data_IF_293544273608
#
_entry.id   IF_293544273608
#
_cell.length_a   1.000
_cell.length_b   1.000
_cell.length_c   1.000
_cell.angle_alpha   90.00
_cell.angle_beta   90.00
_cell.angle_gamma   90.00
#
_symmetry.space_group_name_H-M   'P 1'
#
loop_
_entity.id
_entity.type
_entity.pdbx_description
1 polymer ?
#
# COMPACT_ATOMS: atom_id res chain seq x y z
N UNK A 1 -41.89 -11.62 62.99
CA UNK A 1 -40.92 -10.89 63.66
C UNK A 1 -39.23 -11.14 63.72
N UNK A 2 -39.08 -9.93 63.19
CA UNK A 2 -38.23 -8.89 63.40
C UNK A 2 -36.34 -8.86 63.46
N UNK A 3 -35.65 -8.15 63.39
CA UNK A 3 -33.81 -8.24 63.43
C UNK A 3 -33.24 -9.05 62.07
N UNK A 4 -33.00 -8.76 60.74
CA UNK A 4 -31.94 -8.50 59.93
C UNK A 4 -31.64 -6.87 59.74
N UNK A 5 -32.02 -6.13 60.21
CA UNK A 5 -31.72 -4.53 59.45
C UNK A 5 -31.02 -3.86 60.77
N UNK A 6 -29.69 -4.64 61.20
CA UNK A 6 -29.01 -3.86 61.09
C UNK A 6 -26.86 -3.74 61.06
N UNK A 7 -27.32 -4.16 59.68
CA UNK A 7 -25.73 -4.21 59.23
C UNK A 7 -25.61 -3.02 57.85
N UNK A 8 -26.56 -2.21 58.01
CA UNK A 8 -26.19 -1.22 57.08
C UNK A 8 -25.82 0.16 58.36
N UNK A 9 -25.13 0.30 58.68
CA UNK A 9 -24.80 1.46 59.58
C UNK A 9 -22.74 1.65 59.38
N UNK A 10 -21.93 0.88 58.87
CA UNK A 10 -20.62 1.19 59.31
C UNK A 10 -20.06 1.62 57.73
N UNK A 11 -20.53 1.53 56.68
CA UNK A 11 -19.86 1.67 55.78
C UNK A 11 -19.94 3.00 55.09
N UNK A 12 -20.85 4.04 55.12
CA UNK A 12 -21.10 5.26 54.27
C UNK A 12 -20.26 6.45 55.09
N UNK A 13 -19.13 6.06 55.59
CA UNK A 13 -18.39 7.13 56.37
C UNK A 13 -17.29 7.36 56.31
N UNK A 14 -16.61 6.76 54.98
CA UNK A 14 -15.40 7.50 53.92
C UNK A 14 -15.69 8.57 53.10
N UNK A 15 -15.82 9.59 53.80
CA UNK A 15 -16.29 11.04 53.63
C UNK A 15 -14.77 12.08 53.59
N UNK A 16 -14.61 12.48 52.03
CA UNK A 16 -13.56 13.54 51.77
C UNK A 16 -12.53 12.68 51.40
N UNK A 17 -12.41 13.25 49.89
CA UNK A 17 -11.74 14.65 49.43
C UNK A 17 -12.04 14.39 48.02
N UNK A 18 -12.86 15.43 47.59
CA UNK A 18 -12.95 16.39 46.23
C UNK A 18 -12.00 17.16 46.07
N UNK A 19 -11.25 17.21 45.69
CA UNK A 19 -10.17 18.07 45.20
C UNK A 19 -11.02 19.13 44.07
N UNK A 20 -11.14 20.30 44.53
CA UNK A 20 -11.80 21.11 43.51
C UNK A 20 -10.70 21.24 42.65
N UNK A 21 -11.39 20.46 40.78
CA UNK A 21 -10.59 21.23 39.86
C UNK A 21 -10.85 22.44 39.43
N UNK A 22 -9.94 23.31 39.81
CA UNK A 22 -10.20 24.48 39.04
C UNK A 22 -10.25 24.76 37.50
N UNK A 23 -10.99 24.82 37.37
CA UNK A 23 -11.73 24.87 35.41
C UNK A 23 -10.26 26.27 35.28
N UNK A 24 -9.36 25.50 34.40
CA UNK A 24 -8.25 25.77 33.16
C UNK A 24 -9.15 26.14 32.20
N UNK A 25 -9.63 27.33 32.08
CA UNK A 25 -9.49 27.95 30.91
C UNK A 25 -8.66 27.56 30.01
N UNK A 26 -8.58 26.54 28.88
CA UNK A 26 -8.17 26.17 27.83
C UNK A 26 -8.29 27.14 27.14
N UNK A 27 -7.11 28.25 27.14
CA UNK A 27 -6.78 29.01 25.84
C UNK A 27 -6.47 28.22 24.87
N UNK A 28 -7.32 28.21 24.16
CA UNK A 28 -6.99 27.88 22.29
C UNK A 28 -5.42 28.79 21.79
N UNK A 29 -4.24 27.99 22.45
CA UNK A 29 -3.05 28.24 21.77
C UNK A 29 -3.31 27.41 20.89
N UNK A 30 -3.54 28.10 19.73
CA UNK A 30 -3.53 27.38 18.06
C UNK A 30 -1.49 26.93 18.70
N UNK A 31 -1.74 25.84 18.36
CA UNK A 31 -0.75 25.07 18.05
C UNK A 31 0.48 25.12 16.64
N UNK A 32 1.12 26.14 16.58
CA UNK A 32 1.75 26.40 15.57
C UNK A 32 1.90 24.69 14.90
N UNK A 33 2.27 24.42 13.73
CA UNK A 33 1.85 23.60 12.78
C UNK A 33 3.68 23.34 12.70
N UNK A 34 4.12 21.76 13.96
CA UNK A 34 5.69 22.14 13.42
C UNK A 34 5.79 21.65 12.35
N UNK A 35 7.17 22.48 12.14
CA UNK A 35 7.60 22.53 10.82
C UNK A 35 7.93 21.37 9.89
N UNK A 36 7.87 21.13 8.97
CA UNK A 36 7.78 20.02 7.80
C UNK A 36 9.13 19.04 7.92
N UNK A 37 9.80 19.40 8.47
CA UNK A 37 10.67 18.93 8.53
C UNK A 37 11.59 17.57 9.26
N UNK A 38 10.04 17.26 9.67
CA UNK A 38 10.08 15.93 10.82
C UNK A 38 8.64 14.97 10.39
N UNK A 39 8.77 15.30 9.21
CA UNK A 39 7.69 14.39 8.49
C UNK A 39 8.50 12.73 8.78
N UNK A 40 8.59 12.07 9.18
CA UNK A 40 8.90 10.63 9.69
C UNK A 40 8.33 9.54 8.59
N UNK A 41 8.43 9.47 7.34
CA UNK A 41 7.89 8.62 6.34
C UNK A 41 8.51 7.96 6.00
N UNK A 42 8.39 6.40 6.08
CA UNK A 42 9.44 5.16 5.83
C UNK A 42 9.60 5.42 4.14
N UNK A 43 10.63 5.15 4.16
CA UNK A 43 11.71 5.16 2.55
C UNK A 43 11.20 3.87 2.28
N UNK A 44 10.77 2.85 2.69
CA UNK A 44 10.87 1.95 1.97
C UNK A 44 9.39 1.44 1.65
N UNK A 45 8.45 2.02 0.81
CA UNK A 45 7.08 1.83 0.64
C UNK A 45 7.47 0.94 -0.74
N UNK A 46 6.22 0.30 -0.20
CA UNK A 46 5.64 -0.57 -1.63
C UNK A 46 4.20 -0.25 -2.11
N UNK A 47 3.94 -0.23 -3.36
CA UNK A 47 2.17 -0.47 -3.57
C UNK A 47 1.58 -1.91 -3.10
N UNK A 48 0.41 -1.62 -2.71
CA UNK A 48 -0.38 -2.95 -3.25
C UNK A 48 -1.45 -2.68 -3.98
N UNK A 49 -1.95 -4.33 -4.45
CA UNK A 49 -2.59 -4.04 -5.85
C UNK A 49 -3.58 -5.57 -5.73
N UNK A 50 -4.64 -5.11 -6.49
CA UNK A 50 -5.58 -6.57 -6.77
C UNK A 50 -5.05 -6.98 -7.67
N UNK A 51 -4.27 -8.02 -8.12
CA UNK A 51 -3.48 -8.54 -9.05
C UNK A 51 -4.28 -9.64 -9.55
N UNK A 52 -5.52 -9.97 -9.16
CA UNK A 52 -6.53 -11.07 -9.49
C UNK A 52 -7.83 -11.01 -8.87
N UNK A 53 -8.84 -11.70 -9.11
CA UNK A 53 -9.87 -11.79 -7.98
C UNK A 53 -9.48 -11.79 -6.74
N UNK A 54 -8.54 -12.94 -7.05
CA UNK A 54 -8.62 -14.27 -5.83
C UNK A 54 -6.89 -13.52 -4.68
N UNK A 55 -6.39 -13.00 -5.69
CA UNK A 55 -5.11 -12.61 -5.23
C UNK A 55 -4.99 -10.55 -4.94
N UNK A 56 -4.69 -10.50 -3.68
CA UNK A 56 -4.27 -8.71 -3.28
C UNK A 56 -2.89 -9.27 -3.35
N UNK A 57 -1.95 -8.39 -3.47
CA UNK A 57 -0.97 -8.23 -2.64
C UNK A 57 0.31 -6.91 -2.68
N UNK A 58 1.10 -6.62 -1.97
CA UNK A 58 2.09 -5.58 -2.25
C UNK A 58 3.19 -6.34 -2.98
N UNK A 59 3.31 -5.45 -3.99
CA UNK A 59 3.99 -5.51 -5.69
C UNK A 59 5.23 -4.47 -5.08
N UNK A 60 6.59 -5.31 -5.76
CA UNK A 60 8.00 -4.26 -5.47
C UNK A 60 7.83 -4.72 -7.53
N UNK A 61 8.22 -4.00 -8.06
CA UNK A 61 8.26 -3.87 -9.59
C UNK A 61 9.84 -4.07 -9.67
N UNK A 62 10.40 -5.16 -10.61
CA UNK A 62 11.70 -5.12 -11.13
C UNK A 62 11.81 -3.92 -12.58
N UNK A 63 13.28 -4.11 -12.57
CA UNK A 63 13.82 -3.25 -13.54
C UNK A 63 13.33 -1.65 -13.72
N UNK A 64 13.03 -0.88 -12.11
CA UNK A 64 12.29 0.13 -12.27
C UNK A 64 13.83 0.84 -11.22
N UNK A 65 14.61 1.03 -11.83
CA UNK A 65 15.79 2.02 -11.25
C UNK A 65 15.71 2.69 -10.52
N UNK A 66 14.46 3.20 -10.14
CA UNK A 66 14.27 4.40 -9.21
C UNK A 66 13.33 3.54 -7.48
N UNK A 67 13.09 2.43 -7.39
CA UNK A 67 12.48 1.44 -6.21
C UNK A 67 13.84 1.83 -5.51
N UNK A 68 13.45 1.68 -4.03
CA UNK A 68 14.28 1.38 -2.81
C UNK A 68 14.36 -0.26 -3.11
N UNK A 69 15.50 -0.48 -3.25
CA UNK A 69 16.04 -1.62 -2.82
C UNK A 69 16.00 -2.44 -4.14
N UNK A 70 15.50 -2.13 -4.99
CA UNK A 70 14.96 -2.50 -6.60
C UNK A 70 16.26 -3.48 -7.25
N UNK A 71 17.64 -2.79 -6.94
CA UNK A 71 18.84 -3.21 -7.31
C UNK A 71 19.08 -4.91 -6.70
N UNK A 72 18.57 -4.91 -5.24
CA UNK A 72 18.29 -6.31 -4.32
C UNK A 72 17.54 -7.52 -5.26
N UNK A 73 16.09 -6.66 -5.14
CA UNK A 73 15.39 -7.78 -5.70
C UNK A 73 15.45 -7.81 -7.26
N UNK A 74 15.79 -6.81 -8.09
CA UNK A 74 16.58 -7.34 -9.14
C UNK A 74 17.52 -8.24 -9.29
N UNK A 75 18.52 -8.18 -8.51
CA UNK A 75 20.04 -9.27 -8.50
C UNK A 75 19.59 -10.37 -8.36
N UNK A 76 18.58 -10.45 -6.91
CA UNK A 76 18.08 -12.05 -7.10
C UNK A 76 17.32 -12.74 -7.74
N UNK A 77 15.95 -11.46 -8.62
CA UNK A 77 15.61 -12.54 -9.57
C UNK A 77 16.19 -12.76 -10.45
N UNK A 78 17.15 -12.24 -11.16
CA UNK A 78 18.44 -12.36 -12.33
C UNK A 78 18.84 -13.51 -12.39
N UNK A 79 19.33 -13.74 -11.42
CA UNK A 79 20.73 -14.98 -10.69
C UNK A 79 19.45 -15.99 -10.77
N UNK A 80 18.42 -16.38 -10.26
CA UNK A 80 17.73 -17.04 -10.10
C UNK A 80 16.61 -17.58 -11.36
N UNK A 81 16.59 -16.62 -12.50
CA UNK A 81 15.94 -16.71 -13.70
C UNK A 81 16.71 -17.07 -14.50
N UNK A 82 17.81 -16.75 -14.83
CA UNK A 82 19.11 -17.34 -15.72
C UNK A 82 19.61 -19.05 -15.12
N UNK A 83 19.01 -19.61 -13.73
CA UNK A 83 18.96 -21.09 -13.39
C UNK A 83 18.17 -21.92 -13.82
N UNK A 84 16.86 -21.26 -13.12
CA UNK A 84 15.87 -21.78 -13.23
C UNK A 84 14.63 -21.69 -14.02
N UNK A 85 15.07 -20.74 -15.23
CA UNK A 85 14.28 -20.27 -16.18
C UNK A 85 12.98 -20.52 -16.33
N UNK A 86 12.42 -19.37 -15.26
CA UNK A 86 11.31 -19.04 -14.77
C UNK A 86 10.68 -18.96 -16.22
N UNK A 87 11.25 -17.68 -16.57
CA UNK A 87 10.29 -17.35 -18.32
C UNK A 87 9.71 -18.20 -19.08
N UNK A 88 10.07 -19.74 -19.22
CA UNK A 88 9.64 -20.40 -19.96
C UNK A 88 8.11 -20.58 -19.23
N UNK A 89 7.59 -19.91 -18.46
CA UNK A 89 6.22 -20.25 -18.08
C UNK A 89 4.89 -19.42 -19.16
N UNK A 90 5.78 -18.78 -19.87
CA UNK A 90 5.22 -17.70 -20.85
C UNK A 90 4.76 -18.28 -22.08
N UNK A 91 6.61 -18.87 -22.13
CA UNK A 91 6.52 -19.46 -24.00
C UNK A 91 6.33 -21.14 -24.02
N UNK A 92 5.59 -21.83 -23.21
CA UNK A 92 5.40 -23.12 -23.14
C UNK A 92 4.99 -23.97 -24.64
N UNK A 93 5.99 -24.28 -24.84
CA UNK A 93 6.24 -25.23 -26.04
C UNK A 93 7.40 -26.85 -25.47
N UNK A 94 7.02 -27.83 -25.29
CA UNK A 94 6.77 -29.30 -25.60
C UNK A 94 8.11 -29.88 -25.14
N UNK A 95 9.41 -29.03 -24.84
CA UNK A 95 10.60 -30.35 -24.82
C UNK A 95 11.80 -30.12 -24.09
N UNK A 96 11.30 -29.78 -22.73
CA UNK A 96 12.24 -29.66 -21.60
C UNK A 96 11.55 -29.52 -20.04
N UNK A 97 11.42 -30.41 -19.25
CA UNK A 97 10.65 -30.83 -17.93
C UNK A 97 11.58 -30.07 -17.31
N UNK A 98 11.54 -28.87 -16.94
CA UNK A 98 12.34 -27.79 -15.65
C UNK A 98 10.95 -27.50 -14.82
N UNK A 99 10.71 -28.12 -14.10
CA UNK A 99 9.27 -27.75 -12.60
C UNK A 99 10.18 -27.22 -11.64
N UNK A 100 10.65 -25.92 -11.60
CA UNK A 100 11.14 -25.31 -10.25
C UNK A 100 10.22 -24.47 -9.61
N UNK A 101 9.22 -24.47 -10.64
CA UNK A 101 8.05 -23.66 -10.03
C UNK A 101 6.64 -24.14 -9.88
N UNK A 102 5.69 -23.65 -9.38
CA UNK A 102 4.40 -23.79 -9.51
C UNK A 102 3.94 -23.12 -9.64
N UNK A 103 2.41 -22.98 -10.14
CA UNK A 103 0.95 -21.44 -10.15
C UNK A 103 0.87 -21.39 -9.17
N UNK A 104 1.09 -19.77 -8.93
CA UNK A 104 0.27 -19.70 -7.58
C UNK A 104 -1.35 -18.94 -8.01
N UNK A 105 -1.36 -18.32 -9.24
CA UNK A 105 -2.74 -17.67 -9.57
C UNK A 105 -2.33 -17.35 -11.34
N UNK A 106 -3.30 -18.01 -11.73
CA UNK A 106 -3.89 -17.33 -13.21
C UNK A 106 -4.76 -16.96 -14.36
N UNK A 107 -5.64 -16.02 -12.72
CA UNK A 107 -6.86 -15.43 -12.99
C UNK A 107 -6.83 -13.94 -13.47
N UNK A 108 -5.46 -13.41 -12.65
CA UNK A 108 -5.18 -11.98 -13.32
C UNK A 108 -4.21 -11.94 -14.77
N UNK A 109 -3.70 -10.80 -14.73
CA UNK A 109 -2.98 -10.10 -16.13
C UNK A 109 -1.48 -10.79 -15.95
N UNK A 110 -1.44 -10.70 -14.43
CA UNK A 110 -0.26 -11.99 -14.54
C UNK A 110 -0.44 -12.80 -14.41
N UNK A 111 0.66 -13.89 -14.86
CA UNK A 111 0.46 -15.62 -14.04
C UNK A 111 1.38 -15.41 -12.78
N UNK A 112 1.24 -15.44 -12.33
CA UNK A 112 1.22 -15.91 -10.74
C UNK A 112 2.46 -17.35 -10.16
N UNK A 113 3.61 -17.06 -10.31
CA UNK A 113 4.34 -18.86 -9.95
C UNK A 113 5.22 -18.56 -8.89
N UNK A 114 5.21 -19.13 -8.08
CA UNK A 114 6.37 -19.47 -6.48
C UNK A 114 7.33 -20.45 -7.06
N UNK A 115 8.78 -19.91 -6.94
CA UNK A 115 9.83 -20.92 -6.56
C UNK A 115 10.12 -20.67 -5.50
N UNK A 116 10.70 -21.80 -4.90
CA UNK A 116 11.21 -22.34 -3.50
C UNK A 116 11.83 -21.61 -3.52
N UNK A 117 13.38 -21.57 -4.05
CA UNK A 117 14.67 -20.87 -4.34
C UNK A 117 14.54 -19.03 -4.07
N UNK A 118 13.50 -18.64 -5.10
CA UNK A 118 13.21 -17.22 -4.74
C UNK A 118 12.70 -16.36 -3.74
N UNK A 119 11.41 -17.65 -3.24
CA UNK A 119 11.18 -17.36 -2.22
C UNK A 119 11.74 -17.22 -1.02
N UNK A 120 12.92 -18.22 -0.85
CA UNK A 120 13.89 -18.61 0.24
C UNK A 120 14.80 -17.39 0.16
N UNK A 121 15.65 -16.33 -0.93
CA UNK A 121 16.47 -15.56 -1.14
C UNK A 121 16.00 -14.04 -0.70
N UNK A 122 14.61 -14.15 -1.18
CA UNK A 122 13.64 -12.92 -1.29
C UNK A 122 13.16 -12.88 0.62
N UNK A 123 12.83 -13.72 1.19
CA UNK A 123 13.15 -13.86 2.42
C UNK A 123 14.02 -13.36 3.41
N UNK A 124 14.94 -13.25 3.09
CA UNK A 124 16.41 -13.19 3.74
C UNK A 124 16.20 -11.16 3.78
N UNK A 125 15.46 -10.88 2.70
CA UNK A 125 15.65 -9.27 2.53
C UNK A 125 14.69 -8.46 3.08
N UNK A 126 13.59 -9.01 2.80
CA UNK A 126 12.38 -8.10 3.18
C UNK A 126 11.90 -8.75 5.00
N UNK A 127 10.80 -7.60 5.35
CA UNK A 127 10.41 -8.30 6.59
C UNK A 127 9.27 -9.34 6.57
N UNK A 128 9.21 -9.93 7.48
CA UNK A 128 8.54 -11.17 8.05
C UNK A 128 6.53 -10.21 8.19
N UNK A 129 6.80 -9.10 8.36
CA UNK A 129 5.29 -8.59 8.32
C UNK A 129 5.52 -7.06 7.98
N UNK A 130 4.54 -6.41 7.30
CA UNK A 130 4.50 -5.26 7.04
C UNK A 130 2.69 -4.46 7.31
N UNK A 131 2.71 -3.08 7.72
CA UNK A 131 1.32 -2.27 8.15
C UNK A 131 0.78 -1.95 6.49
N UNK A 132 -0.18 -2.13 6.10
CA UNK A 132 -0.98 -2.50 5.11
C UNK A 132 -2.30 -1.48 5.08
N UNK A 133 -1.95 -0.18 4.37
CA UNK A 133 -3.11 1.03 4.42
C UNK A 133 -4.09 0.50 3.46
N UNK A 134 -5.12 1.05 3.74
CA UNK A 134 -6.18 1.07 2.82
C UNK A 134 -6.77 1.99 3.06
N UNK A 135 -8.22 2.99 2.20
CA UNK A 135 -8.81 3.54 1.68
C UNK A 135 -9.35 4.15 3.54
N UNK A 136 -9.87 3.28 4.34
CA UNK A 136 -10.33 3.29 5.55
C UNK A 136 -9.69 3.38 6.86
N UNK A 137 -8.62 2.40 6.51
CA UNK A 137 -8.09 1.89 8.07
C UNK A 137 -6.44 1.17 7.65
N UNK A 138 -5.82 0.50 8.49
CA UNK A 138 -4.90 -0.11 8.02
C UNK A 138 -4.81 -1.18 9.17
N UNK A 139 -4.10 -2.57 8.50
CA UNK A 139 -3.82 -3.95 9.33
C UNK A 139 -2.24 -4.32 9.01
N UNK A 140 -1.69 -4.60 10.10
CA UNK A 140 -0.64 -5.83 9.59
C UNK A 140 -0.51 -7.02 9.20
N UNK A 141 -0.13 -7.18 8.39
CA UNK A 141 0.43 -8.52 7.50
C UNK A 141 1.23 -8.69 6.98
N UNK A 142 1.37 -10.26 7.70
CA UNK A 142 2.75 -11.42 7.46
C UNK A 142 2.76 -12.08 6.16
N UNK A 143 3.85 -11.88 5.67
CA UNK A 143 4.55 -12.39 4.46
C UNK A 143 4.31 -13.55 4.75
N UNK A 144 3.36 -14.57 4.34
CA UNK A 144 3.61 -15.95 4.23
C UNK A 144 4.37 -16.44 2.63
N UNK A 145 3.98 -15.66 1.79
CA UNK A 145 4.05 -16.64 0.58
C UNK A 145 5.46 -15.32 -0.74
N UNK A 146 6.61 -15.68 -1.29
CA UNK A 146 6.69 -14.57 -2.64
C UNK A 146 6.38 -15.43 -3.47
N UNK A 147 5.63 -14.90 -4.71
CA UNK A 147 5.63 -14.91 -5.73
C UNK A 147 5.76 -14.37 -7.14
N UNK A 148 6.04 -14.47 -8.25
CA UNK A 148 6.35 -13.64 -9.67
C UNK A 148 5.62 -13.60 -10.39
N UNK A 149 5.19 -12.56 -10.84
CA UNK A 149 4.32 -12.50 -12.09
C UNK A 149 5.14 -11.94 -13.54
N UNK A 150 4.93 -12.66 -13.66
CA UNK A 150 5.96 -12.65 -15.41
C UNK A 150 5.07 -11.81 -16.40
N UNK A 151 5.70 -10.92 -17.08
CA UNK A 151 4.52 -10.50 -18.51
C UNK A 151 5.63 -10.74 -19.62
N UNK A 152 5.37 -11.03 -20.43
CA UNK A 152 6.45 -11.08 -22.03
C UNK A 152 6.87 -10.00 -22.72
N UNK A 153 6.85 -8.63 -21.85
CA UNK A 153 7.46 -7.23 -21.87
C UNK A 153 8.76 -7.61 -20.62
N UNK A 154 9.13 -8.37 -20.25
CA UNK A 154 9.47 -8.33 -19.20
C UNK A 154 9.18 -6.87 -18.07
N UNK A 155 8.39 -7.11 -17.78
CA UNK A 155 7.72 -6.15 -16.61
C UNK A 155 6.85 -7.19 -15.49
N UNK A 156 8.22 -7.35 -14.77
CA UNK A 156 8.29 -8.53 -13.70
C UNK A 156 7.94 -8.05 -12.42
N UNK A 157 7.05 -8.61 -11.55
CA UNK A 157 6.54 -8.11 -10.67
C UNK A 157 7.19 -9.11 -9.49
N UNK A 158 7.58 -9.03 -8.21
CA UNK A 158 7.80 -10.02 -7.12
C UNK A 158 6.59 -9.37 -6.02
N UNK A 159 5.51 -10.00 -6.09
CA UNK A 159 4.43 -10.04 -5.21
C UNK A 159 4.49 -10.38 -3.54
N UNK A 160 3.48 -10.05 -2.59
CA UNK A 160 3.71 -10.74 -1.27
C UNK A 160 2.48 -10.81 -1.23
N UNK A 161 1.42 -11.92 -1.67
CA UNK A 161 0.01 -11.77 -1.41
C UNK A 161 -0.24 -12.16 0.14
N UNK A 162 -1.28 -11.05 0.12
CA UNK A 162 -1.86 -10.61 1.71
C UNK A 162 -3.01 -11.79 1.56
N UNK A 163 -2.90 -11.81 3.21
CA UNK A 163 -4.05 -12.57 3.77
C UNK A 163 -4.90 -11.99 4.95
N UNK A 164 -5.92 -12.30 4.65
CA UNK A 164 -6.95 -11.69 6.03
C UNK A 164 -6.69 -10.55 5.96
N UNK A 165 -7.02 -9.52 5.09
CA UNK A 165 -6.93 -8.03 5.08
C UNK A 165 -8.54 -7.62 4.91
N UNK A 166 -9.07 -7.10 6.23
CA UNK A 166 -10.43 -6.71 6.52
C UNK A 166 -10.80 -5.35 5.88
N UNK A 167 -11.13 -5.67 4.45
CA UNK A 167 -11.61 -4.79 3.24
C UNK A 167 -12.97 -4.05 3.96
N UNK A 168 -13.84 -4.78 4.36
CA UNK A 168 -15.25 -4.00 5.15
C UNK A 168 -14.50 -2.95 6.51
N UNK A 169 -13.56 -3.51 7.39
CA UNK A 169 -13.51 -2.23 8.14
C UNK A 169 -12.16 -1.30 7.31
N UNK A 170 -11.50 -1.66 6.83
CA UNK A 170 -10.22 -1.17 6.04
C UNK A 170 -10.15 -0.69 5.30
N UNK A 171 -11.14 -0.89 4.23
CA UNK A 171 -11.59 -0.37 3.02
C UNK A 171 -10.52 -1.41 1.71
N UNK A 172 -10.11 -0.68 0.56
CA UNK A 172 -9.35 -1.28 -0.30
C UNK A 172 -7.93 -0.73 -0.20
N UNK A 173 -7.22 -2.01 -0.13
CA UNK A 173 -5.38 -1.74 0.22
C UNK A 173 -4.34 -0.91 -0.75
N UNK A 174 -4.10 0.12 -0.48
CA UNK A 174 -3.47 0.76 -1.43
C UNK A 174 -2.03 0.74 -1.48
N UNK A 175 -1.12 0.86 0.00
CA UNK A 175 -0.19 1.20 -0.04
C UNK A 175 0.68 0.08 1.24
N UNK A 176 1.99 -0.43 1.42
CA UNK A 176 2.37 -0.64 2.71
C UNK A 176 3.99 0.09 3.17
N UNK A 177 3.75 -0.03 4.32
CA UNK A 177 5.17 0.31 5.19
C UNK A 177 5.63 -0.88 6.13
N UNK A 178 7.11 -0.57 6.18
CA UNK A 178 7.36 -1.04 7.52
C UNK A 178 7.24 -0.97 8.73
N UNK A 179 7.09 0.33 8.56
CA UNK A 179 6.91 1.43 9.98
C UNK A 179 5.30 1.54 10.16
N UNK A 180 5.54 1.15 11.48
CA UNK A 180 3.68 1.75 11.77
C UNK A 180 3.56 3.32 11.53
N UNK A 181 3.05 4.07 10.46
CA UNK A 181 2.61 5.22 10.33
C UNK A 181 1.25 6.15 10.81
N UNK A 182 1.38 6.91 11.43
CA UNK A 182 0.55 7.60 12.11
C UNK A 182 0.06 8.82 10.85
N UNK A 183 -1.14 7.90 10.57
CA UNK A 183 -1.64 8.73 9.14
C UNK A 183 -3.52 8.89 9.50
N UNK A 184 -3.94 10.23 8.97
CA UNK A 184 -5.11 11.01 9.45
C UNK A 184 -5.64 10.35 8.21
N UNK A 185 -7.12 9.89 8.35
CA UNK A 185 -8.35 9.59 7.45
C UNK A 185 -9.26 10.45 7.92
N UNK A 186 -9.10 11.71 6.64
CA UNK A 186 -10.09 12.70 7.09
C UNK A 186 -11.69 12.61 6.33
N UNK A 187 -12.95 13.03 6.66
CA UNK A 187 -13.95 12.62 5.87
C UNK A 187 -14.17 13.29 4.43
N UNK A 188 -12.90 14.73 4.27
CA UNK A 188 -12.94 14.87 2.71
C UNK A 188 -11.59 15.67 2.51
N UNK A 189 -10.81 15.55 1.65
CA UNK A 189 -9.81 16.07 1.21
C UNK A 189 -10.08 16.59 -0.18
N UNK A 190 -11.13 16.57 -0.82
CA UNK A 190 -11.64 17.95 -1.96
C UNK A 190 -10.36 18.66 -2.74
N UNK A 191 -10.40 19.66 -1.69
CA UNK A 191 -9.65 20.84 -2.16
C UNK A 191 -8.15 20.44 -2.61
N UNK A 192 -7.25 20.07 -1.57
CA UNK A 192 -6.18 19.28 -1.83
C UNK A 192 -5.81 18.04 -3.13
N UNK A 193 -7.22 17.62 -2.97
CA UNK A 193 -7.20 16.30 -4.20
C UNK A 193 -7.34 17.49 -5.71
N UNK A 194 -8.23 18.54 -5.56
CA UNK A 194 -8.34 19.48 -6.70
C UNK A 194 -7.02 19.97 -7.27
N UNK A 195 -6.43 20.72 -6.16
CA UNK A 195 -4.58 21.36 -6.05
C UNK A 195 -3.80 19.79 -6.88
N UNK A 196 -3.65 18.55 -6.48
CA UNK A 196 -3.00 17.81 -7.03
C UNK A 196 -3.71 17.46 -8.31
N UNK A 197 -4.34 17.60 -9.20
CA UNK A 197 -5.22 16.70 -10.20
C UNK A 197 -4.88 18.34 -11.16
N UNK A 198 -4.92 19.52 -10.74
CA UNK A 198 -4.47 19.98 -11.96
C UNK A 198 -3.32 20.37 -12.08
N UNK A 199 -2.45 20.26 -10.77
CA UNK A 199 -0.77 19.75 -10.89
C UNK A 199 -0.16 18.33 -11.89
N UNK A 200 -1.29 17.81 -11.83
CA UNK A 200 -1.05 16.13 -12.51
C UNK A 200 -1.37 16.61 -13.88
N UNK A 201 -2.70 17.33 -14.21
CA UNK A 201 -2.78 17.93 -15.50
C UNK A 201 -1.36 18.31 -16.13
N UNK A 202 -1.00 19.59 -15.50
CA UNK A 202 0.12 20.19 -15.93
C UNK A 202 1.47 19.45 -16.18
N UNK A 203 1.65 18.24 -15.11
CA UNK A 203 2.77 17.24 -16.01
C UNK A 203 2.93 16.75 -16.98
N UNK A 204 1.42 16.32 -17.11
CA UNK A 204 1.08 15.13 -18.26
C UNK A 204 1.02 15.74 -19.93
N UNK A 205 1.19 17.50 -19.93
CA UNK A 205 0.47 17.90 -21.10
C UNK A 205 1.12 17.15 -22.25
N UNK A 206 2.42 16.84 -22.25
CA UNK A 206 3.01 16.53 -23.22
C UNK A 206 3.43 14.88 -23.35
N UNK A 207 2.12 13.94 -22.64
CA UNK A 207 2.34 12.70 -22.40
C UNK A 207 1.64 11.87 -23.48
N UNK A 208 2.10 10.97 -24.24
CA UNK A 208 1.37 10.23 -25.75
C UNK A 208 0.11 9.66 -24.99
N UNK A 209 0.08 9.41 -23.72
CA UNK A 209 -1.13 8.91 -22.93
C UNK A 209 -1.47 9.62 -21.60
N UNK A 210 -3.03 9.41 -21.58
CA UNK A 210 -3.34 10.17 -19.85
C UNK A 210 -4.98 8.84 -19.98
N UNK A 211 -4.46 8.20 -18.80
CA UNK A 211 -5.41 7.68 -17.83
C UNK A 211 -6.98 8.66 -17.42
N UNK A 212 -7.44 8.17 -17.66
CA UNK A 212 -8.69 8.68 -17.41
C UNK A 212 -9.32 8.10 -15.67
N UNK A 213 -8.99 7.57 -14.84
CA UNK A 213 -9.01 7.50 -14.34
C UNK A 213 -8.07 8.28 -13.14
N UNK A 214 -8.98 9.45 -12.18
CA UNK A 214 -8.75 10.62 -11.25
C UNK A 214 -8.00 10.48 -10.07
N UNK A 215 -6.62 10.62 -10.07
CA UNK A 215 -6.27 10.65 -8.26
C UNK A 215 -7.13 11.28 -7.59
N UNK A 216 -7.47 10.49 -6.59
CA UNK A 216 -7.81 10.53 -4.73
C UNK A 216 -6.93 10.69 -4.14
N UNK A 217 -7.18 11.29 -2.80
CA UNK A 217 -6.71 11.58 -1.76
C UNK A 217 -7.22 10.81 -0.63
N UNK A 218 -6.52 10.17 0.06
CA UNK A 218 -7.51 8.88 1.01
C UNK A 218 -6.95 9.50 2.36
N UNK A 219 -5.66 9.99 2.28
CA UNK A 219 -5.08 10.09 3.61
C UNK A 219 -3.98 11.26 3.57
N UNK A 220 -3.53 11.35 4.82
CA UNK A 220 -2.17 12.38 5.00
C UNK A 220 -1.80 11.96 6.55
N UNK A 221 -0.02 12.60 6.54
CA UNK A 221 0.65 12.91 7.58
C UNK A 221 1.36 14.57 7.04
N UNK A 222 0.36 15.52 8.18
CA UNK A 222 0.86 16.80 7.69
C UNK A 222 0.98 17.18 6.29
N UNK A 223 1.32 17.79 5.59
CA UNK A 223 1.36 18.24 4.49
C UNK A 223 1.95 16.74 3.36
N UNK A 224 2.04 16.32 3.81
CA UNK A 224 2.23 14.86 2.99
C UNK A 224 0.66 14.09 2.89
N UNK A 225 0.55 14.10 1.54
CA UNK A 225 -0.97 13.40 1.21
C UNK A 225 -0.81 12.09 0.41
N UNK A 226 -1.33 11.01 0.70
CA UNK A 226 -1.42 9.58 0.36
C UNK A 226 -2.45 9.80 -1.04
N UNK A 227 -1.90 9.07 -1.81
CA UNK A 227 -3.00 9.42 -3.02
C UNK A 227 -3.08 8.32 -4.21
N UNK A 228 -3.87 8.09 -4.28
CA UNK A 228 -4.18 6.64 -5.73
C UNK A 228 -4.70 6.96 -6.76
N UNK A 229 -5.02 6.88 -8.02
CA UNK A 229 -5.48 6.66 -9.33
C UNK A 229 -5.65 5.14 -9.69
N UNK A 230 -6.69 4.40 -9.02
CA UNK A 230 -7.11 2.88 -9.20
C UNK A 230 -8.49 2.96 -8.90
N UNK A 231 -9.58 2.11 -9.87
CA UNK A 231 -10.89 1.84 -9.97
C UNK A 231 -10.88 0.76 -9.23
N UNK A 232 -9.76 0.11 -8.89
CA UNK A 232 -9.77 -1.85 -8.34
C UNK A 232 -10.70 -2.37 -9.29
N UNK A 233 -10.46 -2.43 -10.37
CA UNK A 233 -11.40 -3.30 -11.43
C UNK A 233 -10.10 -4.28 -12.09
N UNK A 234 -9.05 -3.34 -12.44
CA UNK A 234 -7.92 -3.89 -13.50
C UNK A 234 -7.89 -5.60 -13.30
N UNK A 235 -7.22 -6.01 -11.83
CA UNK A 235 -6.76 -7.32 -11.43
C UNK A 235 -8.21 -7.74 -11.27
N UNK A 236 -9.23 -7.11 -11.14
CA UNK A 236 -10.56 -8.40 -10.56
C UNK A 236 -11.28 -8.88 -11.96
N UNK A 237 -11.51 -7.59 -12.73
CA UNK A 237 -12.62 -7.29 -14.13
C UNK A 237 -11.93 -6.74 -15.03
N UNK A 238 -10.56 -7.12 -15.38
CA UNK A 238 -10.15 -6.58 -16.33
C UNK A 238 -11.11 -5.52 -17.61
N UNK A 239 -11.88 -6.57 -18.31
CA UNK A 239 -12.69 -5.88 -19.01
C UNK A 239 -13.74 -4.67 -18.73
N UNK A 240 -13.75 -4.46 -17.55
CA UNK A 240 -14.43 -3.54 -16.89
C UNK A 240 -13.62 -2.20 -16.27
N UNK A 241 -12.44 -2.40 -16.14
CA UNK A 241 -11.34 -1.22 -16.03
C UNK A 241 -11.30 -0.40 -16.97
N UNK A 242 -11.03 1.15 -16.77
CA UNK A 242 -10.86 2.37 -17.49
C UNK A 242 -9.48 2.46 -17.20
N UNK A 243 -8.91 1.76 -15.84
CA UNK A 243 -7.03 2.05 -15.23
C UNK A 243 -7.01 1.50 -16.05
N UNK A 244 -5.59 1.98 -16.76
CA UNK A 244 -4.36 1.10 -17.54
C UNK A 244 -3.01 1.41 -16.50
N UNK A 245 -2.98 2.35 -15.74
CA UNK A 245 -1.75 2.80 -15.01
C UNK A 245 -2.25 2.93 -13.47
N UNK A 246 -2.47 1.67 -13.26
CA UNK A 246 -2.67 2.06 -11.38
C UNK A 246 -1.98 2.39 -10.70
N UNK A 247 -1.62 3.62 -10.27
CA UNK A 247 -0.87 4.72 -9.58
C UNK A 247 -0.99 5.14 -8.10
N UNK A 248 0.39 4.77 -6.87
CA UNK A 248 0.62 5.31 -5.86
C UNK A 248 1.16 6.67 -5.55
N UNK A 249 0.71 7.41 -4.91
CA UNK A 249 1.38 8.43 -4.62
C UNK A 249 1.80 9.35 -3.64
N UNK A 250 2.77 9.50 -3.06
CA UNK A 250 2.63 10.65 -2.10
C UNK A 250 3.22 12.41 -2.01
N UNK A 251 1.90 13.07 -1.99
CA UNK A 251 2.02 14.39 -2.62
C UNK A 251 2.23 15.52 -1.48
N UNK A 252 3.56 16.27 -1.56
CA UNK A 252 3.69 17.60 -0.50
C UNK A 252 3.72 18.30 -1.32
N UNK A 253 1.97 18.98 -0.34
CA UNK A 253 1.42 20.23 -0.47
C UNK A 253 1.41 20.93 0.62
N UNK A 254 2.16 21.80 0.19
CA UNK A 254 2.14 23.12 1.24
C UNK A 254 1.67 24.23 0.78
N UNK A 255 1.49 25.04 1.74
CA UNK A 255 0.71 26.36 1.77
C UNK A 255 1.93 27.50 0.87
N UNK A 256 1.25 28.15 -0.49
CA UNK A 256 2.02 28.87 -1.21
C UNK A 256 3.73 28.48 -1.59
N UNK A 257 3.40 26.94 -1.85
CA UNK A 257 4.56 26.35 -2.64
C UNK A 257 4.19 25.16 -3.65
N UNK A 258 5.57 24.94 -4.58
CA UNK A 258 4.90 24.41 -5.68
C UNK A 258 4.83 22.92 -5.20
N UNK A 259 4.14 22.41 -5.61
CA UNK A 259 3.25 20.45 -5.05
C UNK A 259 4.87 19.67 -5.65
N UNK A 260 4.93 19.21 -4.83
CA UNK A 260 6.32 17.79 -5.24
C UNK A 260 5.75 16.66 -5.13
N UNK A 261 6.03 15.77 -5.78
CA UNK A 261 6.04 14.33 -5.83
C UNK A 261 7.09 13.59 -5.00
N UNK A 262 7.03 13.33 -3.20
CA UNK A 262 7.70 12.53 -2.62
C UNK A 262 7.80 10.90 -2.87
N UNK A 263 7.07 10.43 -3.57
CA UNK A 263 6.79 9.06 -3.96
C UNK A 263 5.88 8.52 -4.79
N UNK A 264 6.09 7.89 -5.92
CA UNK A 264 5.71 7.31 -7.17
C UNK A 264 5.68 6.52 -7.42
N UNK A 265 4.92 5.31 -7.77
CA UNK A 265 4.65 4.25 -7.79
C UNK A 265 3.74 3.76 -8.74
N UNK A 266 3.86 2.90 -9.60
CA UNK A 266 2.65 2.01 -10.50
C UNK A 266 3.12 0.94 -10.97
N UNK A 267 1.72 0.48 -12.09
CA UNK A 267 2.16 -0.48 -12.48
C UNK A 267 1.53 -0.46 -13.93
N UNK A 268 2.81 -0.85 -14.76
CA UNK A 268 2.49 -0.68 -16.11
C UNK A 268 1.53 -1.60 -16.73
N UNK A 269 0.19 -1.77 -17.40
CA UNK A 269 -0.52 -2.29 -17.98
C UNK A 269 -0.67 -2.36 -19.01
N UNK A 270 0.31 -1.75 -20.09
CA UNK A 270 0.50 -1.53 -21.14
C UNK A 270 1.24 -3.06 -21.64
N UNK A 271 1.03 -3.56 -22.06
CA UNK A 271 1.74 -5.44 -22.17
C UNK A 271 1.25 -6.00 -22.27
N UNK A 272 0.12 -6.25 -22.65
CA UNK A 272 -0.86 -7.24 -23.91
C UNK A 272 -0.55 -6.86 -25.43
N UNK A 273 0.30 -8.01 -25.97
CA UNK A 273 2.03 -7.73 -25.94
C UNK A 273 2.42 -6.88 -26.65
N UNK A 274 3.89 -6.56 -26.31
CA UNK A 274 5.22 -5.56 -26.96
C UNK A 274 4.70 -6.11 -28.47
N UNK A 275 5.01 -5.26 -29.97
CA UNK A 275 4.58 -5.47 -30.63
C UNK A 275 6.21 -6.08 -31.23
#
# INVERSE_FOLDING_TARGET
MKNFISFFLGLLLISCNQKNETIVKKTNTIKETAPLEKIDIDTTLFSVYDLSKTTTAIVVNLQEKKTYNGASFDEIFNQIETKDSLYNVLYGSQTNKIKNFEYYDTLGSYKLIKSKKLENEIKKIVEKSYYVYGTKGFSEVTINDVVVGLDECRTSIIAFPIQNFDTIKNGKPIFCSKQLLKIEYQKSYLETQYKIRQYEEKESINYDYKDNIKTKVFANIGDAYFAYNDDFLWGKYPGKSKCKFPGRSIYIVKKDKPIKKFWVDGLDLFGIPCD
#
